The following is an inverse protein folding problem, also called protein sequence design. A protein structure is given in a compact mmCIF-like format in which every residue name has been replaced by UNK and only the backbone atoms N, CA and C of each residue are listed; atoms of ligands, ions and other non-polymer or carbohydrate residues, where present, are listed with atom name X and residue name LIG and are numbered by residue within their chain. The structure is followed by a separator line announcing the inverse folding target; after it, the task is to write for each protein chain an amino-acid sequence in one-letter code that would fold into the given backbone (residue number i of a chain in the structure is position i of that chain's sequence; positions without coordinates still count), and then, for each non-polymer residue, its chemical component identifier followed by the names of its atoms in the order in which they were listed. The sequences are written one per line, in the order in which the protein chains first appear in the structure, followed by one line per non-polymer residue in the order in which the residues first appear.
data_IF_935719496079
#
_entry.id   IF_935719496079
#
_cell.length_a   1.000
_cell.length_b   1.000
_cell.length_c   1.000
_cell.angle_alpha   90.00
_cell.angle_beta   90.00
_cell.angle_gamma   90.00
#
_symmetry.space_group_name_H-M   'P 1'
#
loop_
_entity.id
_entity.type
_entity.pdbx_description
1 polymer ?
#
# COMPACT_ATOMS: atom_id res chain seq x y z
N UNK A 1 -49.22 7.03 4.64
CA UNK A 1 -47.93 7.82 5.18
C UNK A 1 -47.78 8.83 3.69
N UNK A 2 -49.01 9.81 3.64
CA UNK A 2 -48.24 10.97 2.90
C UNK A 2 -47.24 11.82 2.87
N UNK A 3 -46.74 11.56 4.32
CA UNK A 3 -45.47 12.18 4.62
C UNK A 3 -44.26 11.35 4.12
N UNK A 4 -43.39 11.95 4.17
CA UNK A 4 -41.49 11.70 3.81
C UNK A 4 -41.47 11.03 5.20
N UNK A 5 -41.84 9.40 5.43
CA UNK A 5 -40.86 8.52 6.42
C UNK A 5 -39.62 8.50 6.06
N UNK A 6 -38.66 8.94 7.11
CA UNK A 6 -37.24 8.84 6.90
C UNK A 6 -36.52 7.07 7.70
N UNK A 7 -35.64 6.84 7.52
CA UNK A 7 -35.08 5.72 7.89
C UNK A 7 -33.72 5.69 7.78
N UNK A 8 -32.53 6.10 9.19
CA UNK A 8 -31.52 5.48 9.12
C UNK A 8 -30.84 3.95 8.90
N UNK A 9 -30.00 4.00 7.88
CA UNK A 9 -29.41 2.50 7.77
C UNK A 9 -27.61 2.95 7.95
N UNK A 10 -27.50 1.04 8.58
CA UNK A 10 -26.42 0.48 8.73
C UNK A 10 -26.09 -0.12 7.93
N UNK A 11 -24.89 -0.54 7.00
CA UNK A 11 -25.10 -1.33 6.16
C UNK A 11 -23.65 -2.24 7.08
N UNK A 12 -23.91 -3.16 7.76
CA UNK A 12 -23.13 -4.36 7.93
C UNK A 12 -23.36 -5.65 7.51
N UNK A 13 -23.61 -5.79 6.43
CA UNK A 13 -23.55 -6.87 5.68
C UNK A 13 -22.76 -8.19 6.23
N UNK A 14 -22.89 -9.38 6.21
CA UNK A 14 -21.43 -10.49 5.83
C UNK A 14 -20.31 -9.98 4.68
N UNK A 15 -20.92 -9.80 3.68
CA UNK A 15 -19.88 -9.50 2.50
C UNK A 15 -19.35 -7.97 2.89
N UNK A 16 -20.06 -7.03 3.63
CA UNK A 16 -19.28 -6.08 3.70
C UNK A 16 -17.90 -6.08 4.67
N UNK A 17 -18.20 -7.52 5.85
CA UNK A 17 -17.27 -7.19 6.81
C UNK A 17 -16.24 -7.85 6.19
N UNK A 18 -16.40 -9.38 5.20
CA UNK A 18 -15.47 -10.05 5.00
C UNK A 18 -15.32 -9.04 3.92
N UNK A 19 -15.57 -8.08 2.91
CA UNK A 19 -14.54 -6.94 1.72
C UNK A 19 -13.90 -6.14 3.10
N UNK A 20 -14.04 -5.70 4.35
CA UNK A 20 -13.35 -5.00 4.60
C UNK A 20 -11.91 -6.00 5.51
N UNK A 21 -12.16 -7.13 6.04
CA UNK A 21 -11.10 -8.16 6.47
C UNK A 21 -10.23 -8.53 4.91
N UNK A 22 -10.86 -8.75 3.89
CA UNK A 22 -10.18 -8.96 2.72
C UNK A 22 -9.85 -7.55 2.62
N UNK A 23 -10.36 -6.44 2.28
CA UNK A 23 -8.81 -5.23 2.11
C UNK A 23 -7.27 -5.04 3.05
N UNK A 24 -8.47 -5.47 4.37
CA UNK A 24 -7.33 -5.53 5.45
C UNK A 24 -6.07 -6.53 5.16
N UNK A 25 -6.47 -7.85 4.78
CA UNK A 25 -5.44 -8.61 4.44
C UNK A 25 -4.54 -8.21 3.49
N UNK A 26 -5.14 -7.82 2.23
CA UNK A 26 -4.91 -7.17 1.25
C UNK A 26 -3.65 -6.31 1.44
N UNK A 27 -4.23 -5.30 2.01
CA UNK A 27 -3.04 -4.44 2.63
C UNK A 27 -1.79 -4.87 3.48
N UNK A 28 -1.84 -5.46 4.03
CA UNK A 28 -0.58 -6.58 4.79
C UNK A 28 0.02 -7.18 3.75
N UNK A 29 -0.78 -8.09 3.17
CA UNK A 29 -0.03 -8.60 1.28
C UNK A 29 0.78 -7.70 0.43
N UNK A 30 0.42 -6.56 0.64
CA UNK A 30 0.70 -5.69 -0.36
C UNK A 30 2.23 -5.06 0.31
N UNK A 31 2.14 -4.92 1.39
CA UNK A 31 3.28 -4.05 2.35
C UNK A 31 4.45 -5.23 2.36
N UNK A 32 4.17 -6.80 2.84
CA UNK A 32 5.19 -7.42 2.39
C UNK A 32 5.77 -8.23 1.39
N UNK A 33 5.13 -7.64 0.06
CA UNK A 33 5.48 -7.81 -1.11
C UNK A 33 6.24 -6.84 -1.25
N UNK A 34 6.01 -5.52 -1.34
CA UNK A 34 6.90 -4.34 -1.23
C UNK A 34 8.14 -4.56 -0.72
N UNK A 35 8.45 -5.03 0.61
CA UNK A 35 9.65 -5.62 1.19
C UNK A 35 10.28 -6.49 0.44
N UNK A 36 9.60 -7.48 0.20
CA UNK A 36 10.42 -8.69 -0.76
C UNK A 36 10.84 -7.77 -2.04
N UNK A 37 10.01 -7.42 -2.86
CA UNK A 37 10.27 -6.36 -4.40
C UNK A 37 11.23 -5.36 -4.10
N UNK A 38 12.00 -4.93 -2.77
CA UNK A 38 13.24 -3.58 -2.33
C UNK A 38 14.18 -5.30 -2.28
N UNK A 39 14.29 -5.63 -1.40
CA UNK A 39 15.10 -7.00 -1.49
C UNK A 39 15.78 -7.28 -2.56
N UNK A 40 15.00 -7.50 -3.55
CA UNK A 40 15.03 -8.41 -4.76
C UNK A 40 15.76 -7.17 -5.53
N UNK A 41 15.81 -5.66 -5.41
CA UNK A 41 16.30 -4.47 -6.06
C UNK A 41 17.58 -4.50 -5.28
N UNK A 42 17.65 -4.54 -4.42
CA UNK A 42 18.76 -4.54 -2.97
C UNK A 42 20.12 -5.66 -3.89
N UNK A 43 19.23 -7.16 -3.93
CA UNK A 43 20.08 -8.04 -3.78
C UNK A 43 20.58 -7.68 -5.66
N UNK A 44 19.81 -8.01 -6.49
CA UNK A 44 20.49 -7.54 -7.88
C UNK A 44 21.52 -6.54 -7.91
N UNK A 45 21.75 -5.03 -7.17
CA UNK A 45 22.68 -4.06 -7.62
C UNK A 45 23.36 -4.47 -6.32
N UNK A 46 23.63 -5.34 -5.04
CA UNK A 46 24.67 -6.08 -4.79
C UNK A 46 25.51 -7.02 -5.59
N UNK A 47 24.88 -7.55 -7.00
CA UNK A 47 25.10 -8.66 -7.48
C UNK A 47 25.84 -7.91 -8.85
N UNK A 48 25.19 -6.41 -8.73
CA UNK A 48 26.27 -5.69 -10.48
C UNK A 48 27.59 -5.41 -9.27
N UNK A 49 27.75 -5.26 -8.34
CA UNK A 49 29.07 -5.15 -7.54
C UNK A 49 30.36 -6.15 -7.28
N UNK A 50 29.32 -7.43 -7.01
CA UNK A 50 29.99 -8.57 -6.19
C UNK A 50 29.55 -10.08 -7.55
N UNK A 51 28.94 -9.51 -8.57
CA UNK A 51 28.59 -10.29 -9.90
C UNK A 51 28.04 -12.12 -8.86
N UNK A 52 28.20 -13.11 -9.13
CA UNK A 52 27.61 -14.55 -9.07
C UNK A 52 27.73 -14.76 -7.34
N UNK A 53 28.58 -13.68 -6.56
CA UNK A 53 28.96 -14.26 -5.24
C UNK A 53 27.18 -14.15 -4.66
N UNK A 54 26.39 -13.06 -4.79
CA UNK A 54 25.63 -12.60 -4.11
C UNK A 54 24.52 -13.64 -5.09
N UNK A 55 23.47 -14.11 -4.32
CA UNK A 55 22.49 -15.33 -4.76
C UNK A 55 21.78 -14.43 -5.14
N UNK A 56 20.42 -14.79 -6.09
CA UNK A 56 18.98 -14.06 -6.23
C UNK A 56 18.34 -14.85 -5.56
N UNK A 57 17.39 -13.00 -5.38
CA UNK A 57 15.93 -13.51 -4.13
C UNK A 57 15.05 -14.18 -4.95
N UNK A 58 14.24 -15.75 -4.56
CA UNK A 58 13.52 -16.24 -4.69
C UNK A 58 12.29 -15.26 -5.00
N UNK A 59 11.05 -15.68 -6.39
CA UNK A 59 9.85 -15.27 -5.98
C UNK A 59 8.87 -15.16 -4.72
N UNK A 60 8.21 -14.69 -4.17
CA UNK A 60 7.34 -15.16 -3.31
C UNK A 60 6.14 -15.92 -3.48
N UNK A 61 5.37 -16.12 -2.57
CA UNK A 61 3.96 -16.49 -3.15
C UNK A 61 3.29 -15.53 -3.51
N UNK A 62 1.92 -15.91 -4.34
CA UNK A 62 1.15 -14.48 -5.40
C UNK A 62 0.02 -14.95 -5.15
N UNK A 63 -0.65 -13.72 -3.96
CA UNK A 63 -1.81 -13.51 -4.11
C UNK A 63 -2.77 -12.27 -4.97
N UNK A 64 -4.24 -12.16 -5.08
CA UNK A 64 -4.79 -11.65 -5.64
C UNK A 64 -6.28 -10.93 -4.76
N UNK A 65 -6.04 -9.45 -5.34
CA UNK A 65 -7.10 -8.98 -4.28
C UNK A 65 -8.69 -9.72 -4.08
N UNK A 66 -8.79 -10.46 -4.90
CA UNK A 66 -10.52 -11.05 -5.08
C UNK A 66 -10.43 -12.59 -4.17
N UNK A 67 -8.87 -13.13 -3.75
CA UNK A 67 -9.05 -14.62 -2.67
C UNK A 67 -9.53 -13.69 -1.42
N UNK A 68 -10.06 -15.04 -0.97
CA UNK A 68 -10.32 -15.54 0.28
C UNK A 68 -9.41 -14.74 1.54
N UNK A 69 -9.78 -14.14 2.44
CA UNK A 69 -9.21 -13.37 3.76
C UNK A 69 -8.34 -14.58 3.73
N UNK A 70 -8.45 -15.63 4.48
CA UNK A 70 -7.53 -16.84 5.02
C UNK A 70 -6.50 -16.97 3.86
N UNK A 71 -6.62 -17.20 2.93
CA UNK A 71 -5.69 -17.44 1.43
C UNK A 71 -4.94 -16.14 0.95
N UNK A 72 -5.24 -15.11 1.52
CA UNK A 72 -4.45 -14.22 1.37
C UNK A 72 -3.49 -13.52 2.77
N UNK A 73 -4.26 -14.02 3.62
CA UNK A 73 -2.79 -14.20 4.88
C UNK A 73 -1.75 -15.13 5.17
N UNK A 74 -2.42 -16.11 4.29
CA UNK A 74 -1.29 -17.35 4.35
C UNK A 74 -0.44 -17.35 3.22
N UNK A 75 -0.63 -16.36 2.40
CA UNK A 75 0.50 -15.81 1.41
C UNK A 75 1.40 -14.41 2.22
N UNK A 76 0.51 -13.84 2.92
CA UNK A 76 1.69 -12.67 3.69
C UNK A 76 2.39 -13.63 4.65
N UNK A 77 2.30 -14.92 5.50
CA UNK A 77 2.94 -15.48 6.33
C UNK A 77 4.12 -16.05 5.31
N UNK A 78 3.80 -16.44 4.17
CA UNK A 78 4.53 -17.44 3.30
C UNK A 78 5.72 -16.30 2.89
N UNK A 79 5.39 -15.08 2.52
CA UNK A 79 6.19 -14.02 2.01
C UNK A 79 7.10 -13.23 3.50
N UNK A 80 6.29 -12.83 4.46
CA UNK A 80 6.81 -12.55 5.27
C UNK A 80 8.26 -13.44 5.52
N UNK A 81 8.14 -14.75 6.04
CA UNK A 81 9.09 -16.02 6.28
C UNK A 81 10.16 -15.68 5.10
N UNK A 82 9.85 -15.91 4.05
CA UNK A 82 10.74 -15.65 2.80
C UNK A 82 11.55 -14.33 3.29
N UNK A 83 10.94 -12.80 3.19
CA UNK A 83 11.53 -11.99 3.19
C UNK A 83 13.01 -12.10 4.37
N UNK A 84 12.07 -12.42 5.29
CA UNK A 84 13.45 -12.59 6.80
C UNK A 84 14.64 -13.19 6.27
N UNK A 85 14.30 -14.58 5.71
CA UNK A 85 15.65 -15.47 5.30
C UNK A 85 15.86 -15.05 4.30
N UNK A 86 15.73 -14.24 3.52
CA UNK A 86 16.80 -14.26 2.35
C UNK A 86 17.48 -12.65 2.57
N UNK A 87 17.07 -11.98 3.36
CA UNK A 87 18.07 -10.81 4.17
C UNK A 87 18.89 -11.12 5.11
N UNK A 88 18.46 -12.26 5.78
CA UNK A 88 19.93 -12.50 6.57
C UNK A 88 20.72 -13.02 5.91
N UNK A 89 20.27 -13.87 4.43
CA UNK A 89 21.06 -14.65 3.75
C UNK A 89 22.05 -13.45 2.82
N UNK A 90 21.37 -12.49 2.31
CA UNK A 90 22.10 -11.47 1.79
C UNK A 90 23.48 -10.63 2.30
N UNK A 91 22.91 -10.24 3.67
CA UNK A 91 23.73 -9.59 4.69
C UNK A 91 25.53 -10.49 4.80
N UNK A 92 24.38 -11.84 5.24
CA UNK A 92 25.38 -12.67 5.10
C UNK A 92 27.04 -13.19 3.86
N UNK A 93 25.98 -12.88 2.78
CA UNK A 93 26.52 -13.18 1.76
C UNK A 93 27.37 -11.93 0.74
N UNK A 94 26.52 -10.58 1.47
CA UNK A 94 27.46 -9.37 1.25
C UNK A 94 28.93 -9.19 2.24
N UNK A 95 28.57 -9.53 3.17
CA UNK A 95 29.98 -9.40 4.58
C UNK A 95 30.58 -10.51 3.83
N UNK A 96 30.44 -11.39 3.37
CA UNK A 96 31.77 -12.30 3.01
C UNK A 96 32.20 -11.73 1.98
N UNK A 97 31.81 -11.44 0.63
CA UNK A 97 32.19 -10.63 -0.22
C UNK A 97 33.17 -9.22 -0.55
N UNK A 98 32.64 -9.13 0.72
CA UNK A 98 33.49 -7.40 1.02
C UNK A 98 34.63 -7.99 2.04
N UNK A 99 34.66 -9.07 2.68
CA UNK A 99 35.89 -9.18 3.06
C UNK A 99 37.05 -9.74 2.30
N UNK A 100 36.30 -10.85 1.59
CA UNK A 100 37.33 -11.13 0.30
C UNK A 100 38.03 -10.30 -0.79
N UNK A 101 37.60 -8.90 -0.88
CA UNK A 101 37.77 -7.95 -1.90
C UNK A 101 39.05 -7.33 -1.12
N UNK A 102 38.81 -7.33 0.42
CA UNK A 102 39.64 -6.82 1.12
C UNK A 102 41.03 -7.55 1.69
N UNK A 103 40.49 -8.74 1.67
CA UNK A 103 42.11 -9.59 2.23
C UNK A 103 42.68 -9.70 0.42
N UNK A 104 41.93 -9.81 -0.78
CA UNK A 104 42.54 -9.90 -2.20
C UNK A 104 43.33 -8.41 -2.14
N UNK A 105 43.11 -6.89 -1.82
CA UNK A 105 43.74 -5.76 -1.30
C UNK A 105 45.15 -5.83 -0.05
N UNK A 106 45.16 -6.43 0.94
CA UNK A 106 45.84 -6.75 1.70
C UNK A 106 46.62 -7.53 1.30
N UNK A 107 46.62 -8.33 0.56
CA UNK A 107 47.55 -9.55 -0.06
C UNK A 107 48.53 -9.00 -1.01
N UNK A 108 48.30 -7.88 -1.45
CA UNK A 108 49.15 -7.37 -2.57
C UNK A 108 50.63 -6.86 -1.46
N UNK A 109 51.62 -8.10 -2.05
CA UNK A 109 52.73 -8.08 -1.06
C UNK A 109 53.23 -6.44 -1.31
N UNK A 110 53.81 -5.64 0.13
CA UNK A 110 53.99 -4.82 0.65
C UNK A 110 55.43 -4.01 0.01
N UNK A 111 55.90 -5.41 -0.73
CA UNK A 111 57.61 -5.04 -1.60
C UNK A 111 57.02 -3.78 -2.88
N UNK A 112 55.79 -4.11 -3.72
CA UNK A 112 55.78 -2.94 -4.22
C UNK A 112 55.22 -1.65 -4.07
N UNK A 113 54.61 -1.28 -2.75
CA UNK A 113 54.38 -0.38 -1.98
C UNK A 113 55.32 0.32 -1.81
N UNK A 114 56.46 -0.40 -0.92
CA UNK A 114 58.03 0.01 -0.73
C UNK A 114 58.98 0.56 -1.90
N UNK A 115 58.47 -0.10 -2.78
CA UNK A 115 59.43 0.79 -3.98
C UNK A 115 59.00 1.72 -4.61
N UNK A 116 57.53 2.04 -4.39
CA UNK A 116 57.11 3.35 -4.96
C UNK A 116 57.28 4.81 -3.47
N UNK A 117 57.90 4.51 -2.70
CA UNK A 117 58.04 5.28 -1.47
C UNK A 117 59.25 4.98 -1.22
N UNK A 118 60.46 4.04 -1.40
CA UNK A 118 61.61 4.39 -1.68
C UNK A 118 62.33 4.83 -2.52
N UNK A 119 61.43 5.07 -3.71
CA UNK A 119 62.28 5.89 -4.95
C UNK A 119 61.79 7.63 -4.44
N UNK A 120 61.60 7.94 -3.78
CA UNK A 120 60.87 9.33 -3.34
C UNK A 120 61.62 9.53 -2.33
N UNK A 121 62.08 8.38 -1.27
CA UNK A 121 62.72 9.20 -0.53
C UNK A 121 65.12 8.96 -0.60
N UNK A 122 64.69 8.15 -1.48
CA UNK A 122 66.36 8.24 -2.07
C UNK A 122 67.34 9.75 -3.17
N UNK A 123 66.41 10.40 -2.94
CA UNK A 123 66.82 12.12 -3.62
C UNK A 123 67.19 12.83 -2.59
N UNK A 124 66.99 12.36 -1.10
CA UNK A 124 67.42 13.68 -0.34
C UNK A 124 68.75 13.55 0.50
N UNK A 125 69.46 11.79 0.83
CA UNK A 125 70.35 11.34 1.66
C UNK A 125 71.50 11.23 0.91
N UNK A 126 71.96 12.08 -0.03
CA UNK A 126 73.24 11.66 -0.82
C UNK A 126 74.31 12.58 -0.28
N UNK A 127 74.85 12.82 0.75
CA UNK A 127 76.18 13.11 1.46
C UNK A 127 76.01 13.30 2.74
N UNK A 128 76.42 12.39 3.36
CA UNK A 128 76.99 12.56 5.03
C UNK A 128 77.95 10.55 5.03
N UNK A 129 79.50 11.32 5.19
CA UNK A 129 80.32 10.04 4.85
C UNK A 129 80.21 9.53 6.80
N UNK A 130 79.43 8.80 7.06
CA UNK A 130 79.92 8.08 8.63
C UNK A 130 80.93 7.95 8.87
N UNK A 131 81.72 8.43 10.26
CA UNK A 131 83.13 8.19 10.76
C UNK A 131 82.96 6.49 11.65
N UNK A 132 84.16 6.12 11.84
CA UNK A 132 84.46 4.42 11.91
C UNK A 132 83.58 4.38 13.19
N UNK A 133 82.91 3.80 13.76
CA UNK A 133 82.30 3.04 15.08
C UNK A 133 83.07 1.73 16.06
N UNK A 134 83.52 1.95 17.02
CA UNK A 134 83.88 0.67 17.38
C UNK A 134 83.37 -0.07 18.15
N UNK A 135 83.71 -1.60 18.23
CA UNK A 135 83.13 -3.22 18.48
C UNK A 135 82.33 -3.45 19.40
N UNK A 136 81.53 -2.61 20.35
CA UNK A 136 81.42 -3.20 21.74
C UNK A 136 80.14 -2.49 21.85
N UNK A 137 78.77 -2.74 21.00
CA UNK A 137 77.45 -2.32 20.97
C UNK A 137 76.62 -2.97 20.87
N UNK A 138 77.14 -4.51 20.19
CA UNK A 138 76.14 -5.59 19.78
C UNK A 138 75.04 -5.85 20.50
N UNK A 139 75.06 -5.84 21.94
CA UNK A 139 74.02 -6.33 22.73
C UNK A 139 73.02 -5.57 22.97
N UNK A 140 73.16 -4.13 22.88
CA UNK A 140 71.98 -2.94 23.06
C UNK A 140 71.64 -2.61 21.93
N UNK A 141 72.13 -3.14 20.44
CA UNK A 141 71.57 -3.10 19.18
C UNK A 141 70.01 -4.11 18.89
N UNK A 142 70.28 -5.52 19.94
CA UNK A 142 69.29 -5.83 19.39
C UNK A 142 68.36 -5.65 20.31
N UNK A 143 68.15 -4.88 21.97
CA UNK A 143 67.09 -4.65 22.00
C UNK A 143 66.23 -3.61 21.33
N UNK A 144 66.73 -2.92 20.81
CA UNK A 144 66.39 -1.56 19.96
C UNK A 144 65.83 -2.15 18.86
N UNK A 145 66.49 -3.23 18.21
CA UNK A 145 65.95 -3.73 16.85
C UNK A 145 64.72 -4.53 17.32
N UNK A 146 65.03 -5.44 18.61
CA UNK A 146 63.32 -5.81 18.77
C UNK A 146 62.38 -5.34 19.25
N UNK A 147 62.45 -3.56 20.10
CA UNK A 147 61.33 -2.65 20.47
C UNK A 147 61.02 -2.19 18.52
N UNK A 148 61.69 -1.57 17.88
CA UNK A 148 61.20 -1.27 16.66
C UNK A 148 60.41 -2.58 15.76
N UNK A 149 60.79 -3.29 15.79
CA UNK A 149 60.23 -4.64 14.96
C UNK A 149 58.39 -5.25 15.81
N UNK A 150 58.33 -4.47 17.36
CA UNK A 150 57.18 -4.42 18.17
C UNK A 150 55.98 -3.41 17.44
N UNK A 151 57.13 -2.42 17.38
CA UNK A 151 56.34 -1.17 17.10
C UNK A 151 55.87 -1.09 15.81
N UNK A 152 56.54 -2.30 14.42
CA UNK A 152 56.45 -1.60 13.10
C UNK A 152 55.08 -2.41 13.32
N UNK A 153 55.13 -3.96 14.05
CA UNK A 153 54.08 -4.55 14.17
C UNK A 153 53.23 -4.51 14.47
N UNK A 154 52.93 -3.39 15.43
CA UNK A 154 52.03 -2.96 16.07
C UNK A 154 51.21 -1.57 15.38
N UNK A 155 52.27 -0.94 14.44
CA UNK A 155 51.53 -0.14 13.45
C UNK A 155 50.71 -0.57 11.93
N UNK A 156 51.48 -2.29 11.31
CA UNK A 156 50.99 -2.75 10.52
C UNK A 156 49.39 -2.77 11.27
N UNK A 157 49.00 -3.90 12.29
CA UNK A 157 48.03 -4.63 12.54
C UNK A 157 47.21 -3.47 12.86
N UNK A 158 47.43 -1.97 13.52
CA UNK A 158 46.33 -0.72 13.00
C UNK A 158 46.19 -0.59 11.94
N UNK A 159 47.10 -0.52 11.26
CA UNK A 159 46.88 -0.40 9.55
C UNK A 159 45.81 -1.23 9.27
N UNK A 160 46.13 -2.72 9.35
CA UNK A 160 45.12 -3.61 8.76
C UNK A 160 43.72 -3.04 9.59
N UNK A 161 43.32 -3.51 10.71
CA UNK A 161 42.40 -2.71 11.21
C UNK A 161 41.59 -1.75 10.89
N UNK A 162 42.52 -0.38 10.53
CA UNK A 162 41.10 0.84 9.58
C UNK A 162 41.28 0.22 8.31
N UNK A 163 42.08 -0.24 7.74
CA UNK A 163 41.55 -0.57 6.18
C UNK A 163 40.28 -2.19 6.11
N UNK A 164 40.35 -2.50 7.04
CA UNK A 164 39.01 -3.71 7.28
C UNK A 164 38.22 -2.74 7.45
N UNK A 165 38.38 -1.78 8.44
CA UNK A 165 36.60 -1.13 9.33
C UNK A 165 36.30 0.03 8.09
N UNK A 166 37.07 0.64 7.35
CA UNK A 166 37.02 1.28 6.25
C UNK A 166 36.20 0.17 4.76
N UNK A 167 36.57 -0.68 4.53
CA UNK A 167 35.65 -1.44 3.76
C UNK A 167 34.78 -2.07 4.64
N UNK A 168 34.41 -2.53 6.07
CA UNK A 168 32.98 -2.78 6.33
C UNK A 168 32.13 -1.79 6.20
N UNK A 169 32.44 -0.28 6.34
CA UNK A 169 31.73 0.82 6.12
C UNK A 169 31.11 1.00 4.43
N UNK A 170 32.39 0.93 3.71
CA UNK A 170 31.60 0.82 2.04
C UNK A 170 30.60 -0.19 1.96
N UNK A 171 30.62 -1.17 2.63
CA UNK A 171 30.49 -2.21 2.45
C UNK A 171 28.40 -2.20 2.92
N UNK A 172 28.14 -1.50 3.72
CA UNK A 172 27.11 -0.85 4.29
C UNK A 172 26.85 0.22 3.60
N UNK A 173 27.44 0.59 2.53
CA UNK A 173 26.60 1.85 1.56
C UNK A 173 25.45 1.19 0.62
N UNK A 174 24.16 1.69 0.85
CA UNK A 174 22.98 1.08 -0.03
C UNK A 174 23.64 1.13 -1.84
N UNK A 175 23.05 -0.05 -2.31
CA UNK A 175 23.57 -0.71 -3.25
C UNK A 175 23.02 0.49 -4.74
N UNK A 176 22.13 1.45 -4.22
CA UNK A 176 21.52 2.11 -4.79
C UNK A 176 22.39 3.82 -4.73
N UNK A 177 23.69 4.09 -4.13
CA UNK A 177 24.05 5.06 -3.83
C UNK A 177 24.33 5.17 -5.69
N UNK A 178 24.48 6.57 -5.36
CA UNK A 178 24.68 7.10 -6.42
C UNK A 178 26.48 6.74 -6.46
N UNK A 179 27.06 7.06 -7.78
CA UNK A 179 28.37 7.09 -8.24
C UNK A 179 28.96 8.08 -7.61
N UNK A 180 28.64 9.34 -8.22
CA UNK A 180 28.82 10.12 -7.20
C UNK A 180 29.41 10.42 -5.56
N UNK A 181 28.83 9.61 -5.13
CA UNK A 181 28.83 9.35 -3.48
C UNK A 181 29.66 8.15 -3.49
N UNK A 182 29.34 7.25 -3.74
CA UNK A 182 30.21 5.80 -4.01
C UNK A 182 31.83 5.85 -4.66
N UNK A 183 31.77 6.30 -5.33
CA UNK A 183 33.12 6.90 -6.19
C UNK A 183 34.45 7.24 -4.93
N UNK A 184 33.76 8.37 -4.74
CA UNK A 184 34.59 9.01 -2.85
C UNK A 184 34.90 8.06 -1.82
N UNK A 185 33.60 7.54 -2.16
CA UNK A 185 34.01 6.84 -0.25
C UNK A 185 35.14 4.57 -0.55
N UNK A 186 35.14 4.79 -1.73
CA UNK A 186 35.96 3.57 -2.93
C UNK A 186 37.13 4.16 -2.79
N UNK A 187 37.44 5.46 -3.10
CA UNK A 187 39.09 6.12 -2.94
C UNK A 187 39.51 6.31 -1.94
N UNK A 188 38.58 6.45 -0.77
CA UNK A 188 39.08 6.83 0.71
C UNK A 188 39.42 5.35 1.04
N UNK A 189 38.92 4.22 1.06
CA UNK A 189 39.30 2.85 0.92
C UNK A 189 40.42 2.86 0.65
N UNK A 190 40.48 2.79 -0.62
CA UNK A 190 41.76 2.32 -1.13
C UNK A 190 43.04 3.43 -0.67
N UNK A 191 42.81 4.31 -0.28
CA UNK A 191 44.09 5.59 -0.21
C UNK A 191 44.10 4.69 1.65
N UNK A 192 43.55 4.30 2.24
CA UNK A 192 43.79 3.90 3.75
C UNK A 192 44.29 2.83 3.31
N UNK A 193 43.76 1.47 2.56
CA UNK A 193 44.46 0.03 2.08
C UNK A 193 46.01 0.29 1.85
N UNK A 194 46.20 1.67 0.92
CA UNK A 194 47.38 1.80 0.13
C UNK A 194 48.41 2.19 1.22
N UNK A 195 48.02 2.43 2.72
CA UNK A 195 48.48 2.64 3.78
C UNK A 195 49.18 4.35 3.82
N UNK A 196 48.20 4.98 4.22
CA UNK A 196 48.02 6.41 4.34
C UNK A 196 48.06 6.46 5.76
N UNK A 197 48.99 7.90 5.82
CA UNK A 197 49.77 8.40 7.68
C UNK A 197 48.25 8.01 8.28
N UNK A 198 48.42 8.33 9.36
CA UNK A 198 47.76 7.47 10.30
C UNK A 198 46.55 8.89 11.24
N UNK A 199 46.94 10.10 10.76
CA UNK A 199 46.36 10.99 10.88
C UNK A 199 45.18 11.43 9.69
N UNK A 200 45.75 11.11 8.26
CA UNK A 200 45.03 11.49 7.27
C UNK A 200 44.17 10.15 7.29
N UNK A 201 44.52 8.92 7.23
CA UNK A 201 43.70 7.65 7.68
C UNK A 201 42.55 7.66 8.97
N UNK A 202 42.89 8.42 9.75
CA UNK A 202 41.45 8.86 10.36
C UNK A 202 40.79 9.59 9.78
N UNK A 203 40.78 10.85 9.54
CA UNK A 203 39.86 12.05 8.68
C UNK A 203 39.49 11.12 7.61
N UNK A 204 40.16 10.15 6.96
CA UNK A 204 39.30 9.85 5.88
C UNK A 204 38.15 8.63 6.22
N UNK A 205 38.41 8.22 7.63
CA UNK A 205 37.75 7.27 7.97
C UNK A 205 35.95 8.19 8.48
N UNK A 206 36.67 8.89 9.38
CA UNK A 206 35.36 9.66 9.75
C UNK A 206 34.45 10.26 8.59
N UNK A 207 35.42 10.96 7.79
CA UNK A 207 34.48 11.35 6.46
C UNK A 207 33.92 10.52 5.75
N UNK A 208 34.28 8.78 5.83
CA UNK A 208 33.00 8.23 5.46
C UNK A 208 32.23 7.54 6.12
N UNK A 209 32.52 7.76 7.80
CA UNK A 209 31.31 7.18 8.79
C UNK A 209 30.34 8.02 8.45
N UNK A 210 30.36 9.40 8.29
CA UNK A 210 29.61 10.81 8.01
C UNK A 210 28.87 10.47 7.10
N UNK A 211 29.84 9.85 5.66
CA UNK A 211 29.23 9.93 4.49
C UNK A 211 27.96 8.64 4.13
N UNK A 212 28.69 7.76 4.54
CA UNK A 212 28.06 6.43 5.05
C UNK A 212 27.13 6.22 5.55
N UNK A 213 26.87 7.05 7.24
CA UNK A 213 25.75 7.49 7.42
C UNK A 213 24.43 7.98 7.14
N UNK A 214 24.85 9.60 6.64
CA UNK A 214 24.07 10.06 5.70
C UNK A 214 23.27 9.67 4.88
N UNK A 215 23.80 8.60 4.02
CA UNK A 215 23.41 7.83 2.65
C UNK A 215 22.02 6.65 3.22
N UNK A 216 22.83 6.16 4.46
CA UNK A 216 22.11 5.11 5.26
C UNK A 216 20.76 5.48 5.71
N UNK A 217 20.92 6.61 6.27
CA UNK A 217 19.47 7.95 6.59
C UNK A 217 18.92 8.48 5.58
N UNK A 218 19.34 8.44 4.28
CA UNK A 218 18.71 9.01 3.16
C UNK A 218 17.66 7.36 2.58
N UNK A 219 18.21 6.54 2.69
CA UNK A 219 17.59 5.58 2.21
C UNK A 219 16.81 4.98 2.98
N UNK A 220 16.87 4.75 4.12
CA UNK A 220 15.90 4.86 5.09
C UNK A 220 14.29 5.60 5.27
N UNK A 221 15.01 6.85 4.79
CA UNK A 221 13.71 7.76 4.38
C UNK A 221 12.85 7.53 3.64
N UNK A 222 13.74 7.18 2.03
CA UNK A 222 13.27 6.59 0.99
C UNK A 222 11.99 5.41 1.18
N UNK A 223 12.48 4.42 1.98
CA UNK A 223 12.14 3.29 2.18
C UNK A 223 10.92 2.98 3.30
N UNK A 224 11.13 4.02 3.91
CA UNK A 224 9.93 4.17 4.90
C UNK A 224 8.78 5.23 3.74
N UNK A 225 9.46 6.18 3.18
CA UNK A 225 8.09 6.55 2.27
C UNK A 225 7.64 5.76 0.86
N UNK A 226 8.25 4.69 0.66
CA UNK A 226 7.97 3.73 -0.40
C UNK A 226 6.47 2.58 0.93
N UNK A 227 7.15 2.31 1.80
CA UNK A 227 6.00 1.74 2.76
C UNK A 227 5.09 2.39 2.34
N UNK A 228 4.83 3.52 3.01
CA UNK A 228 3.63 4.38 3.16
C UNK A 228 2.96 4.87 1.57
N UNK A 229 3.44 4.89 0.59
CA UNK A 229 3.21 5.11 -0.59
C UNK A 229 1.89 3.72 -1.05
N UNK A 230 2.70 2.59 -0.71
CA UNK A 230 2.06 1.51 -1.10
C UNK A 230 0.85 0.76 0.00
N UNK A 231 1.23 1.27 1.05
CA UNK A 231 -0.03 1.52 2.14
C UNK A 231 -0.69 2.17 1.09
N UNK A 232 -0.89 3.44 0.72
CA UNK A 232 -1.87 4.36 0.26
C UNK A 232 -1.91 3.83 -0.94
N UNK A 233 -1.39 2.99 -1.91
CA UNK A 233 -1.80 2.37 -3.33
C UNK A 233 -3.18 1.00 -2.86
N UNK A 234 -2.69 0.19 -1.91
CA UNK A 234 -3.44 -0.96 -1.57
C UNK A 234 -4.92 -0.81 -1.57
N UNK A 235 -5.63 -0.06 -0.61
CA UNK A 235 -6.95 -0.66 -0.73
C UNK A 235 -7.59 0.31 -2.01
N UNK A 236 -6.54 1.16 -3.13
CA UNK A 236 -7.51 1.61 -4.22
C UNK A 236 -7.30 0.72 -5.75
N UNK A 237 -6.62 -0.57 -5.19
CA UNK A 237 -6.54 -2.10 -6.08
C UNK A 237 -8.15 -2.34 -6.20
N UNK A 238 -8.95 -2.42 -4.98
CA UNK A 238 -10.46 -2.61 -5.01
C UNK A 238 -11.00 -2.10 -5.49
N UNK A 239 -11.08 -1.08 -5.82
CA UNK A 239 -11.38 0.06 -6.21
C UNK A 239 -11.71 0.57 -7.93
N UNK A 240 -13.23 0.10 -8.30
CA UNK A 240 -12.91 0.58 -10.06
C UNK A 240 -12.94 1.78 -10.23
N UNK A 241 -12.57 2.35 -11.43
CA UNK A 241 -13.37 3.57 -11.77
C UNK A 241 -11.92 4.55 -12.00
N UNK A 242 -11.43 5.42 -12.95
CA UNK A 242 -10.69 6.21 -13.23
C UNK A 242 -9.60 6.72 -12.71
N UNK A 243 -10.22 7.65 -11.57
CA UNK A 243 -10.27 8.25 -10.68
C UNK A 243 -8.82 7.45 -9.60
N UNK A 244 -9.42 6.49 -9.33
CA UNK A 244 -8.71 5.21 -8.83
C UNK A 244 -7.40 4.66 -9.34
N UNK A 245 -7.65 4.67 -10.97
CA UNK A 245 -6.33 4.13 -12.05
C UNK A 245 -5.31 5.29 -11.92
N UNK A 246 -5.78 6.62 -11.76
CA UNK A 246 -4.83 7.71 -12.14
C UNK A 246 -4.21 8.05 -10.75
N UNK A 247 -4.91 7.80 -9.46
CA UNK A 247 -4.09 7.97 -8.38
C UNK A 247 -3.03 6.63 -7.99
N UNK A 248 -3.21 5.55 -8.79
CA UNK A 248 -2.70 4.14 -8.46
C UNK A 248 -1.58 4.40 -8.85
N UNK A 249 -1.54 5.03 -10.89
CA UNK A 249 0.07 5.84 -11.41
C UNK A 249 0.35 6.59 -10.97
N UNK A 250 0.10 7.75 -10.07
CA UNK A 250 0.99 8.22 -9.56
C UNK A 250 1.70 7.95 -8.41
N UNK A 251 1.06 7.37 -7.69
CA UNK A 251 1.66 6.81 -6.40
C UNK A 251 2.98 5.56 -7.04
N UNK A 252 2.88 5.17 -8.44
CA UNK A 252 3.52 4.09 -8.59
C UNK A 252 4.63 4.62 -9.08
N UNK A 253 4.52 5.97 -9.87
CA UNK A 253 5.49 6.74 -10.34
C UNK A 253 6.71 7.21 -9.32
N UNK A 254 6.05 7.76 -8.18
CA UNK A 254 6.46 8.41 -6.60
C UNK A 254 7.46 7.46 -6.10
N UNK A 255 6.93 5.61 -6.54
CA UNK A 255 7.63 4.80 -5.71
C UNK A 255 9.42 4.43 -6.63
N UNK A 256 8.81 4.76 -7.92
CA UNK A 256 9.74 4.80 -8.84
C UNK A 256 11.05 5.45 -8.76
N UNK A 257 10.36 6.99 -8.42
CA UNK A 257 11.24 7.93 -8.45
C UNK A 257 11.61 8.10 -7.25
N UNK A 258 11.73 6.83 -6.74
CA UNK A 258 12.60 6.90 -4.92
C UNK A 258 12.15 8.36 -4.51
N UNK A 259 10.76 8.75 -4.22
CA UNK A 259 10.94 9.78 -3.47
C UNK A 259 11.19 9.58 -2.07
N UNK A 260 11.15 10.57 -1.22
CA UNK A 260 12.13 10.61 0.02
C UNK A 260 10.97 11.60 1.01
N UNK A 261 9.62 11.61 0.62
CA UNK A 261 8.37 11.89 1.14
C UNK A 261 7.32 11.45 0.61
N UNK A 262 6.19 11.00 1.30
CA UNK A 262 4.82 11.71 0.71
C UNK A 262 4.32 12.70 0.24
N UNK A 263 3.56 13.09 -0.92
CA UNK A 263 3.20 14.18 -1.12
C UNK A 263 1.91 14.70 -0.44
N UNK A 264 2.17 16.05 0.09
CA UNK A 264 0.68 16.34 1.24
C UNK A 264 -0.66 16.36 0.61
N UNK A 265 -1.73 15.92 1.10
CA UNK A 265 -3.20 15.65 0.72
C UNK A 265 -3.33 13.79 -0.12
N UNK A 266 -1.88 13.20 -0.47
CA UNK A 266 -2.03 12.02 -1.38
C UNK A 266 -3.01 11.29 -0.15
N UNK A 267 -2.57 11.34 0.81
CA UNK A 267 -3.76 9.93 1.56
C UNK A 267 -5.07 10.56 1.57
N UNK A 268 -5.50 11.96 2.18
CA UNK A 268 -6.89 12.66 2.18
C UNK A 268 -7.67 12.16 0.68
N UNK A 269 -6.86 12.57 -0.13
CA UNK A 269 -7.33 12.03 -1.67
C UNK A 269 -7.93 10.58 -2.00
N UNK A 270 -6.82 9.83 -1.51
CA UNK A 270 -7.17 7.53 -1.52
C UNK A 270 -8.54 8.09 -0.92
N UNK A 271 -8.26 7.87 0.54
CA UNK A 271 -9.29 8.03 1.64
C UNK A 271 -10.72 8.42 1.11
N UNK A 272 -10.89 9.36 0.32
CA UNK A 272 -11.72 10.25 -0.37
C UNK A 272 -12.37 9.23 -1.24
N UNK A 273 -11.43 8.87 -2.28
CA UNK A 273 -11.68 8.13 -3.35
C UNK A 273 -12.24 6.54 -2.49
N UNK A 274 -12.05 5.55 -1.54
CA UNK A 274 -12.18 4.64 -1.33
C UNK A 274 -13.30 4.80 -0.73
N UNK A 275 -13.48 6.10 0.19
CA UNK A 275 -14.87 6.47 1.00
C UNK A 275 -15.85 6.67 -0.06
N UNK A 276 -15.94 6.86 -1.00
CA UNK A 276 -17.13 7.14 -2.53
C UNK A 276 -17.49 5.81 -2.70
N UNK A 277 -16.26 5.13 -3.40
CA UNK A 277 -16.57 3.98 -3.75
C UNK A 277 -17.14 3.18 -2.91
N UNK A 278 -16.69 3.18 -0.98
CA UNK A 278 -17.55 2.17 -0.09
C UNK A 278 -19.03 3.05 -0.17
N UNK A 279 -19.48 3.95 -0.20
CA UNK A 279 -21.13 4.79 -0.31
C UNK A 279 -21.56 4.34 -1.77
N UNK A 280 -20.77 4.41 -2.58
CA UNK A 280 -21.49 3.81 -3.93
C UNK A 280 -22.11 2.24 -3.45
N UNK A 281 -21.12 1.46 -3.30
CA UNK A 281 -21.31 0.17 -3.21
C UNK A 281 -22.67 0.02 -1.90
N UNK A 282 -22.24 0.62 -0.66
CA UNK A 282 -23.62 0.63 0.31
C UNK A 282 -25.01 0.89 -0.20
N UNK A 283 -25.18 2.10 -1.16
CA UNK A 283 -26.36 2.68 -1.81
C UNK A 283 -26.51 1.27 -2.63
N UNK A 284 -25.77 0.86 -4.16
CA UNK A 284 -26.25 -0.65 -4.32
C UNK A 284 -26.92 -1.76 -3.46
N UNK A 285 -26.64 -1.93 -2.33
CA UNK A 285 -26.42 -3.36 -1.79
C UNK A 285 -27.78 -2.58 -1.05
N UNK A 286 -28.16 -2.05 -0.37
CA UNK A 286 -29.77 -1.09 0.12
C UNK A 286 -30.64 -1.27 -1.16
N UNK A 287 -30.36 -0.62 -2.14
CA UNK A 287 -31.51 -0.52 -3.44
C UNK A 287 -31.80 -2.03 -3.67
N UNK A 288 -30.66 -3.28 -3.99
CA UNK A 288 -30.72 -3.98 -4.13
C UNK A 288 -32.14 -5.06 -3.04
N UNK A 289 -31.88 -4.54 -1.70
CA UNK A 289 -32.78 -5.38 -0.84
C UNK A 289 -33.94 -4.77 -0.14
N UNK A 290 -34.19 -3.01 -0.74
CA UNK A 290 -35.63 -2.75 -1.14
C UNK A 290 -36.20 -3.04 -2.19
N UNK A 291 -35.54 -3.50 -3.31
CA UNK A 291 -36.32 -4.28 -4.38
C UNK A 291 -36.55 -5.19 -4.33
N UNK A 292 -36.35 -6.14 -3.86
CA UNK A 292 -35.87 -7.50 -3.19
C UNK A 292 -37.39 -7.53 -2.34
N UNK A 293 -37.45 -7.05 -1.00
CA UNK A 293 -38.42 -6.44 -0.49
C UNK A 293 -39.94 -6.21 -0.40
N UNK A 294 -39.44 -5.31 -1.72
CA UNK A 294 -40.86 -4.87 -2.59
C UNK A 294 -41.23 -5.98 -3.23
N UNK A 295 -40.98 -6.56 -3.84
CA UNK A 295 -41.01 -7.51 -5.44
C UNK A 295 -41.65 -8.42 -4.19
N UNK A 296 -41.08 -9.41 -2.97
CA UNK A 296 -41.70 -10.42 -2.48
C UNK A 296 -42.83 -10.01 -1.62
N UNK A 297 -43.40 -8.36 -1.67
CA UNK A 297 -45.07 -8.36 -1.30
C UNK A 297 -45.61 -7.91 -2.24
N UNK A 298 -45.44 -8.08 -3.45
CA UNK A 298 -45.97 -8.36 -4.75
C UNK A 298 -46.30 -7.03 -5.73
N UNK A 299 -44.80 -5.82 -4.88
CA UNK A 299 -45.12 -4.35 -5.35
C UNK A 299 -44.54 -4.87 -6.98
N UNK A 300 -45.32 -3.98 -8.03
CA UNK A 300 -44.41 -4.24 -9.48
C UNK A 300 -43.06 -2.85 -9.21
N UNK A 301 -41.89 -3.35 -9.28
CA UNK A 301 -40.68 -3.04 -9.60
C UNK A 301 -40.49 -2.73 -11.12
N UNK A 302 -40.21 -1.93 -11.61
CA UNK A 302 -39.35 -1.50 -13.11
C UNK A 302 -38.04 -2.10 -13.17
N UNK A 303 -37.84 -2.17 -14.62
CA UNK A 303 -36.23 -2.77 -14.76
C UNK A 303 -35.76 -1.60 -14.57
N UNK A 304 -34.56 -1.66 -14.16
CA UNK A 304 -33.42 -0.76 -13.49
C UNK A 304 -33.68 -0.18 -12.14
N UNK A 305 -34.80 -0.52 -11.47
CA UNK A 305 -34.93 0.28 -9.95
C UNK A 305 -34.31 0.15 -9.13
N UNK A 306 -33.32 -0.46 -9.29
CA UNK A 306 -32.16 -0.78 -8.47
C UNK A 306 -30.81 0.41 -9.01
N UNK A 307 -30.76 0.19 -10.10
CA UNK A 307 -29.43 1.03 -10.70
C UNK A 307 -30.19 2.57 -10.68
N UNK A 308 -31.21 2.84 -11.01
CA UNK A 308 -32.08 4.06 -10.22
C UNK A 308 -31.48 5.02 -9.46
N UNK A 309 -32.61 3.58 -7.85
CA UNK A 309 -32.22 4.22 -6.88
C UNK A 309 -30.81 4.54 -6.06
N UNK A 310 -29.54 3.06 -6.89
CA UNK A 310 -28.54 3.33 -6.35
C UNK A 310 -27.44 4.68 -7.10
N UNK A 311 -28.12 5.00 -7.73
CA UNK A 311 -27.37 6.16 -9.21
C UNK A 311 -28.37 7.36 -8.68
N UNK A 312 -29.15 7.92 -9.19
CA UNK A 312 -30.29 9.11 -9.10
C UNK A 312 -30.68 8.95 -7.85
N UNK A 313 -31.09 8.41 -6.65
CA UNK A 313 -31.10 8.54 -5.60
C UNK A 313 -33.07 8.27 -5.82
N UNK A 314 -33.32 7.97 -6.85
CA UNK A 314 -34.78 7.73 -6.04
C UNK A 314 -34.94 7.03 -7.26
N UNK A 315 -36.59 5.90 -7.35
CA UNK A 315 -37.05 4.71 -8.18
C UNK A 315 -38.74 4.89 -7.24
N UNK A 316 -39.28 4.29 -8.39
CA UNK A 316 -40.71 4.55 -8.47
C UNK A 316 -41.11 2.42 -8.42
N UNK A 317 -42.19 2.27 -7.29
CA UNK A 317 -42.66 1.02 -7.07
C UNK A 317 -43.95 0.99 -7.37
N UNK A 318 -44.63 -0.02 -8.64
CA UNK A 318 -46.08 0.29 -8.03
C UNK A 318 -47.03 -0.84 -7.15
N UNK A 319 -47.73 -0.24 -5.98
CA UNK A 319 -48.53 -0.86 -5.24
C UNK A 319 -49.40 -1.92 -5.76
N UNK A 320 -49.62 -3.26 -5.24
CA UNK A 320 -50.25 -4.20 -5.52
C UNK A 320 -51.52 -4.01 -4.81
N UNK A 321 -52.67 -4.41 -5.88
CA UNK A 321 -54.02 -4.27 -5.43
C UNK A 321 -54.18 -3.04 -5.95
N UNK A 322 -53.82 -2.13 -5.70
CA UNK A 322 -54.15 -0.01 -5.80
C UNK A 322 -53.77 0.13 -6.78
N UNK A 323 -54.57 0.03 -8.06
CA UNK A 323 -54.73 0.78 -9.60
C UNK A 323 -54.44 2.14 -9.10
N UNK A 324 -53.37 2.81 -9.46
CA UNK A 324 -53.35 4.13 -9.99
C UNK A 324 -52.16 4.64 -8.66
N UNK A 325 -51.48 3.82 -7.34
CA UNK A 325 -50.95 3.99 -6.71
C UNK A 325 -49.65 3.37 -6.59
N UNK A 326 -48.54 4.18 -5.88
CA UNK A 326 -47.10 3.71 -6.21
C UNK A 326 -46.19 4.26 -4.95
N UNK A 327 -45.00 3.56 -4.91
CA UNK A 327 -44.75 3.92 -3.75
C UNK A 327 -43.18 4.25 -4.43
N UNK A 328 -42.88 5.87 -3.64
CA UNK A 328 -41.54 6.65 -4.30
C UNK A 328 -40.84 6.32 -3.37
N UNK A 329 -39.45 5.95 -3.46
CA UNK A 329 -38.23 5.28 -2.70
C UNK A 329 -36.76 6.27 -2.89
N UNK A 330 -36.49 7.27 -1.74
CA UNK A 330 -35.51 8.11 -2.45
C UNK A 330 -34.15 7.45 -1.35
N UNK A 331 -32.90 7.70 -1.83
CA UNK A 331 -31.97 7.06 -1.23
C UNK A 331 -30.86 7.91 -1.22
N UNK A 332 -30.93 8.67 -0.23
CA UNK A 332 -29.55 9.78 0.38
C UNK A 332 -28.34 9.68 -0.33
N UNK A 333 -27.85 10.67 -1.00
CA UNK A 333 -26.68 10.61 -1.69
C UNK A 333 -25.34 10.43 -1.00
N UNK A 334 -25.76 11.52 0.35
CA UNK A 334 -24.28 11.55 1.25
C UNK A 334 -24.56 11.21 2.53
N UNK A 335 -26.26 11.23 2.67
CA UNK A 335 -26.58 10.36 4.59
C UNK A 335 -27.06 9.31 4.11
N UNK A 336 -27.08 7.89 4.97
CA UNK A 336 -27.20 6.87 4.94
C UNK A 336 -28.76 6.83 4.90
N UNK A 337 -29.58 7.61 4.35
CA UNK A 337 -31.01 8.12 4.88
C UNK A 337 -31.99 7.80 3.81
N UNK A 338 -32.81 6.41 3.70
CA UNK A 338 -33.72 5.69 3.17
C UNK A 338 -34.61 6.65 3.63
N UNK A 339 -35.81 7.51 2.60
CA UNK A 339 -36.94 8.03 2.45
C UNK A 339 -38.24 7.35 1.48
N UNK A 340 -39.55 7.15 2.42
CA UNK A 340 -40.42 6.15 1.57
C UNK A 340 -41.80 7.43 1.89
N UNK A 341 -42.19 7.63 0.55
CA UNK A 341 -43.78 8.14 -0.13
C UNK A 341 -44.17 7.57 -0.70
N UNK A 342 -45.81 7.14 -0.35
CA UNK A 342 -46.78 6.45 -0.97
C UNK A 342 -47.34 7.99 -2.12
N UNK A 343 -47.41 7.92 -3.69
CA UNK A 343 -47.70 8.68 -4.19
C UNK A 343 -48.84 8.03 -5.55
N UNK A 344 -49.52 8.77 -6.20
CA UNK A 344 -50.71 8.65 -6.94
C UNK A 344 -50.38 9.06 -8.31
N UNK A 345 -51.09 8.32 -9.13
CA UNK A 345 -50.33 9.01 -10.76
C UNK A 345 -51.55 10.08 -10.64
N UNK A 346 -51.45 10.60 -11.59
CA UNK A 346 -52.26 11.89 -11.86
C UNK A 346 -53.59 11.74 -13.13
N UNK A 347 -53.69 10.58 -13.43
CA UNK A 347 -55.06 10.22 -14.20
C UNK A 347 -55.84 9.77 -12.69
N UNK A 348 -54.94 8.84 -11.89
CA UNK A 348 -56.35 8.11 -10.77
C UNK A 348 -57.00 9.17 -10.12
N UNK A 349 -58.34 9.09 -10.24
CA UNK A 349 -59.30 10.03 -9.88
C UNK A 349 -59.76 9.32 -8.36
N UNK A 350 -59.39 9.59 -7.58
CA UNK A 350 -59.65 9.23 -5.69
C UNK A 350 -59.61 10.15 -4.96
N UNK A 351 -60.35 9.62 -4.12
CA UNK A 351 -60.59 10.67 -2.56
C UNK A 351 -59.37 10.51 -1.64
N UNK A 352 -60.23 11.32 -0.74
CA UNK A 352 -59.08 11.36 0.48
C UNK A 352 -59.18 10.24 1.31
N UNK A 353 -59.96 9.11 1.33
CA UNK A 353 -60.00 7.60 1.85
C UNK A 353 -59.68 6.80 1.54
N UNK A 354 -59.11 6.83 0.01
CA UNK A 354 -58.28 5.93 -0.67
C UNK A 354 -57.11 5.88 -0.76
N UNK A 355 -56.81 7.66 -0.82
CA UNK A 355 -55.26 7.89 -0.31
C UNK A 355 -54.74 7.59 0.90
N UNK A 356 -55.77 7.34 2.15
CA UNK A 356 -55.48 6.89 3.32
C UNK A 356 -55.68 5.57 3.28
N UNK A 357 -56.20 4.92 2.79
CA UNK A 357 -56.33 3.15 2.41
C UNK A 357 -54.98 2.57 1.94
N UNK A 358 -54.44 3.36 0.94
CA UNK A 358 -53.26 2.94 0.17
C UNK A 358 -52.27 3.45 1.03
N UNK A 359 -52.10 4.47 1.85
CA UNK A 359 -50.99 4.88 3.08
C UNK A 359 -50.94 4.01 3.93
N UNK A 360 -52.07 3.42 4.69
CA UNK A 360 -52.30 2.36 5.95
C UNK A 360 -51.70 0.79 5.20
N UNK A 361 -52.13 0.70 4.17
CA UNK A 361 -51.49 -0.89 3.51
C UNK A 361 -49.64 -0.64 3.61
N UNK A 362 -49.45 0.14 2.97
CA UNK A 362 -47.85 0.82 2.90
C UNK A 362 -46.86 0.79 3.99
N UNK A 363 -47.96 1.32 5.06
CA UNK A 363 -47.43 1.12 6.85
C UNK A 363 -46.87 -0.04 6.69
N UNK A 364 -48.17 -1.03 6.50
CA UNK A 364 -48.20 -2.21 7.10
C UNK A 364 -47.22 -3.03 6.82
N UNK A 365 -47.00 -2.79 5.08
CA UNK A 365 -46.19 -3.09 4.18
C UNK A 365 -44.17 -3.21 4.85
N UNK A 366 -44.41 -2.08 5.12
CA UNK A 366 -42.85 -1.19 5.39
C UNK A 366 -42.37 -2.07 6.84
N UNK A 367 -43.19 -2.49 7.71
CA UNK A 367 -42.80 -3.06 8.49
C UNK A 367 -41.91 -4.61 8.51
N UNK A 368 -42.79 -5.46 7.15
CA UNK A 368 -42.07 -6.24 6.79
C UNK A 368 -40.94 -6.28 5.72
N UNK A 369 -41.05 -5.12 5.06
CA UNK A 369 -40.12 -4.69 4.25
C UNK A 369 -38.28 -4.15 4.89
N UNK A 370 -39.20 -3.96 6.79
CA UNK A 370 -37.87 -3.38 7.54
C UNK A 370 -37.12 -5.06 7.94
N UNK A 371 -38.34 -5.67 7.93
CA UNK A 371 -37.38 -6.81 8.82
C UNK A 371 -37.10 -7.96 8.02
N UNK A 372 -37.02 -7.87 6.90
CA UNK A 372 -36.57 -8.39 5.24
C UNK A 372 -35.07 -7.63 5.05
N UNK A 373 -34.82 -6.51 5.04
CA UNK A 373 -33.84 -5.67 4.68
C UNK A 373 -32.91 -5.91 5.85
N UNK A 374 -33.65 -5.93 6.95
CA UNK A 374 -32.50 -6.39 8.59
C UNK A 374 -32.08 -8.03 8.26
N UNK A 375 -33.03 -8.69 7.95
CA UNK A 375 -32.13 -9.93 7.48
C UNK A 375 -31.27 -10.28 6.35
N UNK A 376 -30.79 -9.27 5.65
CA UNK A 376 -29.99 -9.15 4.54
C UNK A 376 -28.69 -8.08 5.30
N UNK A 377 -28.55 -8.58 6.10
CA UNK A 377 -27.49 -7.44 7.47
C UNK A 377 -27.77 -5.70 7.19
N UNK A 378 -28.63 -5.41 6.79
CA UNK A 378 -28.97 -3.95 6.88
C UNK A 378 -29.99 -3.18 7.71
N UNK A 379 -29.50 -3.02 9.05
CA UNK A 379 -30.17 -2.25 9.85
C UNK A 379 -30.74 -0.76 9.70
N UNK A 380 -32.09 -0.99 10.05
CA UNK A 380 -32.97 0.56 9.97
C UNK A 380 -33.93 0.82 11.08
N UNK A 381 -32.92 2.04 11.28
CA UNK A 381 -33.86 2.53 12.06
C UNK A 381 -34.67 4.02 12.02
N UNK A 382 -35.35 3.35 12.23
CA UNK A 382 -36.91 4.47 11.90
C UNK A 382 -37.20 5.74 12.12
N UNK A 383 -37.36 6.87 11.78
CA UNK A 383 -37.54 8.56 12.48
C UNK A 383 -38.75 9.44 11.29
N UNK A 384 -39.49 10.04 12.06
CA UNK A 384 -40.18 10.96 11.46
C UNK A 384 -41.63 10.12 10.50
N UNK A 385 -41.92 9.02 11.05
CA UNK A 385 -43.03 8.48 11.00
C UNK A 385 -43.96 9.69 11.11
N UNK A 386 -45.21 9.30 9.68
CA UNK A 386 -46.39 10.14 9.58
C UNK A 386 -47.29 9.70 10.00
N UNK A 387 -48.49 9.64 10.71
CA UNK A 387 -49.68 8.70 10.36
C UNK A 387 -50.53 9.02 9.07
N UNK A 388 -50.96 8.20 8.75
CA UNK A 388 -52.00 8.24 7.29
C UNK A 388 -53.16 9.10 7.49
N UNK A 389 -53.15 9.92 6.22
CA UNK A 389 -53.73 11.14 6.12
C UNK A 389 -53.72 11.96 6.77
N UNK A 390 -52.22 12.66 7.19
CA UNK A 390 -51.56 13.79 8.47
C UNK A 390 -51.47 14.59 7.04
N UNK A 391 -50.85 14.31 6.02
CA UNK A 391 -50.13 14.84 4.64
C UNK A 391 -51.31 14.71 3.17
N UNK A 392 -51.14 15.38 2.37
CA UNK A 392 -52.18 14.92 0.97
C UNK A 392 -50.49 13.70 0.19
N UNK A 393 -51.54 13.02 -0.63
CA UNK A 393 -50.65 12.43 -1.47
C UNK A 393 -49.62 12.96 -2.22
N UNK A 394 -48.38 12.58 -2.96
CA UNK A 394 -48.00 13.42 -3.53
C UNK A 394 -48.63 12.63 -5.60
N UNK A 395 -49.07 13.55 -6.18
CA UNK A 395 -49.55 13.34 -7.40
C UNK A 395 -48.53 13.33 -8.21
N UNK A 396 -47.89 12.32 -8.91
CA UNK A 396 -46.96 12.37 -9.46
C UNK A 396 -47.80 11.69 -11.28
N UNK A 397 -46.45 12.21 -12.54
CA UNK A 397 -47.07 11.86 -13.69
C UNK A 397 -47.19 10.37 -13.50
N UNK A 398 -48.11 9.61 -14.62
CA UNK A 398 -48.62 8.08 -14.67
C UNK A 398 -47.27 7.73 -15.37
N UNK A 399 -46.15 8.05 -16.27
CA UNK A 399 -45.04 6.90 -16.18
C UNK A 399 -44.13 6.43 -14.97
N UNK A 400 -44.17 7.41 -14.12
CA UNK A 400 -43.20 7.29 -13.05
C UNK A 400 -43.81 6.45 -12.25
N UNK A 401 -44.79 5.88 -12.45
CA UNK A 401 -45.78 4.56 -11.57
C UNK A 401 -45.47 3.12 -12.45
N UNK A 402 -44.46 2.21 -12.29
CA UNK A 402 -44.48 1.57 -13.62
C UNK A 402 -45.94 1.10 -13.63
N UNK A 403 -45.97 0.42 -15.06
CA UNK A 403 -47.18 -0.04 -15.82
C UNK A 403 -47.65 -1.12 -14.71
N UNK A 404 -49.12 -1.43 -14.32
CA UNK A 404 -49.52 -2.54 -14.48
C UNK A 404 -50.15 -3.06 -15.39
N UNK A 405 -49.54 -4.26 -15.70
CA UNK A 405 -49.70 -5.24 -16.62
C UNK A 405 -51.03 -5.93 -15.92
N UNK A 406 -52.28 -5.40 -16.48
CA UNK A 406 -53.41 -6.19 -16.18
C UNK A 406 -53.05 -7.23 -17.02
N UNK A 407 -53.38 -8.37 -16.47
CA UNK A 407 -53.32 -9.93 -17.60
C UNK A 407 -54.60 -9.56 -18.11
N UNK A 408 -54.55 -8.94 -19.30
CA UNK A 408 -55.33 -9.66 -20.70
C UNK A 408 -54.93 -10.76 -20.91
N UNK A 409 -55.36 -11.88 -20.07
CA UNK A 409 -55.45 -13.62 -19.74
C UNK A 409 -56.76 -13.05 -20.56
N UNK A 410 -56.85 -13.35 -22.06
CA UNK A 410 -58.06 -13.69 -23.05
C UNK A 410 -59.36 -13.49 -23.09
N UNK A 411 -59.35 -12.29 -24.15
CA UNK A 411 -60.65 -11.99 -24.61
C UNK A 411 -60.26 -11.39 -26.12
N UNK A 412 -59.33 -11.51 -26.95
CA UNK A 412 -59.48 -11.28 -28.41
C UNK A 412 -59.41 -12.46 -29.34
N UNK A 413 -60.17 -13.19 -29.36
CA UNK A 413 -59.99 -14.33 -30.42
C UNK A 413 -61.22 -14.76 -30.55
N UNK A 414 -62.64 -14.68 -31.14
CA UNK A 414 -63.82 -14.61 -31.68
C UNK A 414 -63.91 -13.73 -32.58
N UNK A 415 -63.93 -13.46 -33.11
CA UNK A 415 -63.86 -12.94 -34.57
C UNK A 415 -63.48 -13.28 -36.24
N UNK A 416 -63.69 -13.86 -36.60
CA UNK A 416 -63.29 -14.72 -37.93
C UNK A 416 -63.58 -16.30 -38.04
N UNK A 417 -64.89 -16.54 -38.13
CA UNK A 417 -65.35 -17.48 -39.15
C UNK A 417 -66.72 -17.47 -39.73
#
# INVERSE_FOLDING_TARGET
MSGITGARYVVETAAERLAREQRAQWQQFVQVRGELEALRAEAEAYRSVYGSRISRVAAGARARPNHSPHRIAAATADVALLVGRERERLRTEVLAASRQDVSGLLDVPATKAADATRTRRQWDDSTVTEPARPASRQRDDSAAQAARARDDAAAQERHRARATRAAELLSRLPAATPDEVRAPCAAAVAEIAAGAPAGRAHLLLRDLEERVGAQQRAEERVALTRRDLLTIAAPLETVPGEAAARLRKRVARLVAERADRVPDGLRAEADEIVAQADRARRRKAVADAIRVGLTDLGYRVGEGFDTALAGTGVAYAAMDGDAGYGVKVLLDRDDPVIRTQVVRAGSTRAGRFDDVAAERKFCDDYEVIKRRVRRNGIPIDQFGQIDPGRQAVQVVADEMIPAQTHGAAGQQRKQGL
#
